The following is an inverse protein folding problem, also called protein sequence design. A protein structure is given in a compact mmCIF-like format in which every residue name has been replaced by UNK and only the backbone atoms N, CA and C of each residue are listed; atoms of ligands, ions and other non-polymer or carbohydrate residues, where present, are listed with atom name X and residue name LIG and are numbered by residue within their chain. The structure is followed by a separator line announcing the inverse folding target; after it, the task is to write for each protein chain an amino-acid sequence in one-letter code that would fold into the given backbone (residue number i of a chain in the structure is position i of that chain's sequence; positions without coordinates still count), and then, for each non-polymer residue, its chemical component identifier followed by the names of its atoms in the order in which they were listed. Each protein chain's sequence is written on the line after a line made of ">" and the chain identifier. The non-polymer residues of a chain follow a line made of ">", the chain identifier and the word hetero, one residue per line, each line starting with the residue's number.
data_IF_280651741679
#
_entry.id   IF_280651741679
#
_cell.length_a   1.000
_cell.length_b   1.000
_cell.length_c   1.000
_cell.angle_alpha   90.00
_cell.angle_beta   90.00
_cell.angle_gamma   90.00
#
_symmetry.space_group_name_H-M   'P 1'
#
loop_
_entity.id
_entity.type
_entity.pdbx_description
1 polymer ?
#
# COMPACT_ATOMS: atom_id res chain seq x y z
N UNK A 1 -20.15 21.82 -50.85
CA UNK A 1 -21.01 21.73 -49.52
C UNK A 1 -20.89 20.08 -49.22
N UNK A 2 -21.28 19.35 -50.28
CA UNK A 2 -21.17 17.69 -49.75
C UNK A 2 -19.60 17.41 -48.96
N UNK A 3 -18.96 17.71 -49.30
CA UNK A 3 -17.51 17.64 -49.35
C UNK A 3 -17.00 18.43 -47.12
N UNK A 4 -17.29 19.26 -47.47
CA UNK A 4 -17.17 20.55 -45.93
C UNK A 4 -18.15 19.43 -44.57
N UNK A 5 -19.40 19.03 -45.29
CA UNK A 5 -20.33 18.08 -44.29
C UNK A 5 -19.57 17.09 -43.97
N UNK A 6 -18.76 16.48 -44.67
CA UNK A 6 -18.26 14.60 -44.40
C UNK A 6 -17.05 15.19 -43.53
N UNK A 7 -15.89 16.37 -43.64
CA UNK A 7 -14.91 16.95 -43.16
C UNK A 7 -15.43 17.08 -41.16
N UNK A 8 -17.04 17.76 -41.52
CA UNK A 8 -17.42 18.06 -39.68
C UNK A 8 -17.75 16.65 -39.24
N UNK A 9 -18.22 15.93 -40.27
CA UNK A 9 -18.57 14.42 -39.77
C UNK A 9 -17.65 13.70 -38.98
N UNK A 10 -16.76 13.53 -39.70
CA UNK A 10 -15.29 12.89 -39.22
C UNK A 10 -14.65 13.59 -37.85
N UNK A 11 -14.68 15.11 -38.20
CA UNK A 11 -14.09 15.30 -37.28
C UNK A 11 -14.78 15.46 -35.27
N UNK A 12 -16.26 15.29 -35.66
CA UNK A 12 -17.30 15.07 -34.61
C UNK A 12 -17.00 13.75 -34.09
N UNK A 13 -16.83 13.19 -35.11
CA UNK A 13 -16.79 11.07 -34.80
C UNK A 13 -15.32 10.73 -34.00
N UNK A 14 -14.61 11.66 -34.63
CA UNK A 14 -12.96 11.57 -33.63
C UNK A 14 -13.24 12.26 -32.28
N UNK A 15 -13.86 13.07 -31.78
CA UNK A 15 -14.35 13.53 -30.55
C UNK A 15 -15.11 13.00 -29.46
N UNK A 16 -15.65 12.06 -30.06
CA UNK A 16 -16.74 11.12 -29.22
C UNK A 16 -15.86 10.17 -29.51
N UNK A 17 -15.06 9.88 -29.69
CA UNK A 17 -13.71 8.75 -29.67
C UNK A 17 -13.25 8.71 -28.30
N UNK A 18 -13.00 10.01 -27.56
CA UNK A 18 -12.07 10.25 -26.48
C UNK A 18 -13.00 10.11 -25.37
N UNK A 19 -14.20 10.21 -25.19
CA UNK A 19 -14.51 9.71 -23.95
C UNK A 19 -14.74 8.22 -23.17
N UNK A 20 -13.43 7.59 -22.84
CA UNK A 20 -13.41 6.34 -22.55
C UNK A 20 -13.45 6.64 -21.17
N UNK A 21 -14.15 7.59 -20.85
CA UNK A 21 -14.38 7.00 -18.75
C UNK A 21 -14.02 5.79 -18.13
N UNK A 22 -12.73 5.85 -17.68
CA UNK A 22 -12.24 4.80 -17.05
C UNK A 22 -13.66 4.34 -15.98
N UNK A 23 -14.76 3.40 -16.52
CA UNK A 23 -15.79 2.98 -15.08
C UNK A 23 -15.07 2.48 -13.99
N UNK A 24 -14.98 2.90 -12.83
CA UNK A 24 -14.51 2.73 -11.40
C UNK A 24 -14.77 1.03 -11.85
N UNK A 25 -13.92 0.37 -10.94
CA UNK A 25 -14.29 -1.18 -10.29
C UNK A 25 -13.18 -1.41 -9.46
N UNK A 26 -13.22 -2.67 -9.43
CA UNK A 26 -11.96 -3.61 -8.33
C UNK A 26 -10.89 -3.84 -9.20
N UNK A 27 -9.90 -3.49 -8.12
CA UNK A 27 -8.46 -3.56 -9.22
C UNK A 27 -7.92 -3.99 -7.30
N UNK A 28 -6.95 -5.56 -8.06
CA UNK A 28 -6.48 -6.18 -7.19
C UNK A 28 -4.72 -6.34 -7.40
N UNK A 29 -4.30 -5.89 -6.38
CA UNK A 29 -2.58 -5.35 -6.06
C UNK A 29 -2.47 -6.42 -5.34
N UNK A 30 -1.40 -7.64 -5.74
CA UNK A 30 -0.58 -8.31 -4.93
C UNK A 30 0.95 -8.40 -5.04
N UNK A 31 1.54 -8.88 -4.01
CA UNK A 31 3.03 -8.49 -3.82
C UNK A 31 3.64 -9.78 -2.95
N UNK A 32 4.87 -9.79 -2.36
CA UNK A 32 5.55 -10.47 -1.20
C UNK A 32 6.32 -9.80 -0.17
N UNK A 33 5.44 -9.59 1.33
CA UNK A 33 6.45 -9.31 2.27
C UNK A 33 5.95 -9.74 3.33
N UNK A 34 7.10 -9.44 4.29
CA UNK A 34 6.79 -10.23 5.93
C UNK A 34 7.10 -11.76 5.43
N UNK A 35 7.64 -12.34 4.93
CA UNK A 35 7.39 -13.44 4.66
C UNK A 35 6.31 -14.50 3.88
N UNK A 36 5.59 -13.35 3.51
CA UNK A 36 4.17 -14.17 2.92
C UNK A 36 3.95 -12.92 1.66
N UNK A 37 2.74 -13.83 1.08
CA UNK A 37 2.15 -13.04 0.06
C UNK A 37 0.74 -12.19 0.59
N UNK A 38 0.47 -10.81 0.10
CA UNK A 38 -0.63 -10.03 0.16
C UNK A 38 -0.70 -9.67 -1.31
N UNK A 39 -2.57 -9.49 -0.62
CA UNK A 39 -3.17 -9.16 -2.05
C UNK A 39 -4.26 -7.60 -1.12
N UNK A 40 -4.50 -7.12 -2.08
CA UNK A 40 -4.92 -5.85 -1.86
C UNK A 40 -6.00 -5.44 -2.93
N UNK A 41 -7.26 -5.52 -2.13
CA UNK A 41 -8.39 -5.60 -3.34
C UNK A 41 -9.03 -3.57 -2.91
N UNK A 42 -9.08 -3.46 -3.75
CA UNK A 42 -9.06 -1.53 -4.35
C UNK A 42 -10.42 -1.26 -5.20
N UNK A 43 -11.27 -0.58 -4.37
CA UNK A 43 -12.24 -0.06 -5.48
C UNK A 43 -11.72 1.06 -6.06
N UNK A 44 -11.72 1.64 -7.08
CA UNK A 44 -11.66 2.61 -7.65
C UNK A 44 -12.16 3.68 -7.92
N UNK A 45 -13.44 2.82 -8.24
CA UNK A 45 -14.80 4.49 -8.44
C UNK A 45 -14.66 6.05 -7.26
N UNK A 46 -14.28 7.04 -8.08
CA UNK A 46 -13.74 8.10 -7.76
C UNK A 46 -12.80 8.43 -7.63
N UNK A 47 -11.93 7.65 -7.41
CA UNK A 47 -10.23 7.76 -7.08
C UNK A 47 -9.33 7.82 -8.48
N UNK A 48 -8.99 9.20 -7.81
CA UNK A 48 -7.89 10.04 -8.92
C UNK A 48 -6.69 9.63 -8.81
N UNK A 49 -6.02 9.10 -8.12
CA UNK A 49 -4.72 8.47 -7.60
C UNK A 49 -4.28 7.04 -9.03
N UNK A 50 -3.35 7.39 -9.65
CA UNK A 50 -3.23 6.07 -10.06
C UNK A 50 -2.96 4.98 -9.59
N UNK A 51 -3.20 4.05 -10.05
CA UNK A 51 -3.51 2.20 -9.32
C UNK A 51 -1.41 2.09 -9.11
N UNK A 52 -0.72 2.54 -9.99
CA UNK A 52 0.82 2.44 -9.53
C UNK A 52 1.19 3.07 -8.45
N UNK A 53 1.15 4.29 -8.21
CA UNK A 53 1.17 4.78 -7.04
C UNK A 53 0.80 4.67 -5.46
N UNK A 54 -0.20 4.03 -5.52
CA UNK A 54 -1.06 3.22 -4.76
C UNK A 54 -0.20 2.00 -4.31
N UNK A 55 0.39 1.00 -5.49
CA UNK A 55 1.14 0.18 -5.32
C UNK A 55 2.59 0.46 -4.47
N UNK A 56 2.88 1.80 -5.34
CA UNK A 56 4.73 2.36 -4.41
C UNK A 56 4.29 2.51 -3.46
N UNK A 57 3.23 2.82 -2.59
CA UNK A 57 2.82 3.91 -1.35
C UNK A 57 2.84 2.03 -0.09
N UNK A 58 1.59 0.80 -1.07
CA UNK A 58 1.95 -0.14 -0.20
C UNK A 58 3.24 -0.69 0.40
N UNK A 59 4.07 -0.76 -0.91
CA UNK A 59 5.64 -1.71 -1.18
C UNK A 59 6.43 -0.68 -0.18
N UNK A 60 5.82 0.74 -0.01
CA UNK A 60 6.98 1.45 1.10
C UNK A 60 6.36 1.20 2.32
N UNK A 61 5.36 1.15 2.76
CA UNK A 61 5.10 0.95 4.11
C UNK A 61 5.39 -0.49 4.56
N UNK A 62 5.23 -1.36 3.68
CA UNK A 62 5.63 -2.77 4.42
C UNK A 62 7.32 -2.69 4.42
N UNK A 63 7.93 -2.31 3.28
CA UNK A 63 9.53 -2.13 4.06
C UNK A 63 9.77 -1.23 5.00
N UNK A 64 9.23 -0.55 5.49
CA UNK A 64 9.32 0.26 6.58
C UNK A 64 8.86 -0.17 7.55
N UNK A 65 8.16 -1.04 7.55
CA UNK A 65 7.91 -1.83 8.66
C UNK A 65 8.73 -3.39 8.55
N UNK A 66 9.06 -3.72 7.74
CA UNK A 66 10.40 -4.77 7.83
C UNK A 66 11.25 -4.82 7.91
N UNK A 67 12.09 -2.75 8.19
CA UNK A 67 12.88 -2.39 8.07
C UNK A 67 13.10 -2.41 10.20
N UNK A 68 11.76 -1.97 10.16
CA UNK A 68 11.87 -1.83 11.98
C UNK A 68 11.80 -2.86 12.57
N UNK A 69 10.70 -3.51 12.08
CA UNK A 69 9.97 -4.91 13.35
C UNK A 69 10.48 -6.59 12.51
N UNK A 70 11.12 -6.41 11.35
CA UNK A 70 11.15 -8.03 11.24
C UNK A 70 12.28 -8.55 11.96
N UNK A 71 11.92 -9.54 12.31
CA UNK A 71 12.68 -10.67 13.47
C UNK A 71 13.97 -11.10 12.16
N UNK A 72 13.67 -11.30 10.62
CA UNK A 72 14.47 -12.27 9.89
C UNK A 72 15.15 -10.78 9.13
N UNK A 73 15.27 -9.85 8.91
CA UNK A 73 15.95 -8.89 8.72
C UNK A 73 16.68 -8.58 9.88
N UNK A 74 18.21 -9.39 10.41
CA UNK A 74 19.56 -8.28 10.83
C UNK A 74 19.24 -6.90 10.85
N UNK A 75 19.15 -6.06 9.80
CA UNK A 75 19.39 -4.84 10.08
C UNK A 75 18.42 -3.96 10.60
N UNK A 76 17.13 -4.82 11.28
CA UNK A 76 16.00 -4.10 11.00
C UNK A 76 16.39 -3.26 12.96
N UNK A 77 15.03 -2.67 13.16
CA UNK A 77 15.56 -1.58 14.88
C UNK A 77 15.16 -3.22 15.57
N UNK A 78 14.05 -4.11 15.24
CA UNK A 78 13.80 -4.93 16.87
C UNK A 78 14.90 -6.17 16.73
N UNK A 79 15.15 -6.66 15.39
CA UNK A 79 16.68 -7.39 15.43
C UNK A 79 18.02 -6.94 15.93
N UNK A 80 18.38 -5.43 15.91
CA UNK A 80 19.34 -5.19 16.72
C UNK A 80 19.23 -5.10 18.12
N UNK A 81 18.13 -4.52 18.23
CA UNK A 81 17.62 -4.48 19.58
C UNK A 81 17.76 -5.55 20.65
N UNK A 82 17.14 -7.01 19.79
CA UNK A 82 16.89 -8.27 20.65
C UNK A 82 18.84 -9.11 20.40
N UNK A 83 19.84 -8.07 19.63
CA UNK A 83 21.35 -8.52 19.74
C UNK A 83 22.06 -7.90 20.96
N UNK A 84 21.15 -7.32 21.30
CA UNK A 84 21.85 -6.07 22.68
C UNK A 84 22.74 -5.01 21.99
N UNK A 85 21.96 -4.47 20.65
CA UNK A 85 23.01 -3.61 19.99
C UNK A 85 22.05 -1.85 20.75
N UNK A 86 22.80 -1.06 21.09
CA UNK A 86 22.05 0.31 21.26
C UNK A 86 21.44 1.24 20.34
N UNK A 87 20.19 0.61 20.33
CA UNK A 87 19.31 1.07 19.12
C UNK A 87 18.40 2.54 19.71
N UNK A 88 18.02 3.71 18.19
CA UNK A 88 17.04 4.09 19.13
C UNK A 88 15.52 3.61 18.61
N UNK A 89 14.31 2.99 19.38
CA UNK A 89 13.51 3.29 18.35
C UNK A 89 12.92 3.61 17.63
N UNK A 90 12.46 3.52 16.47
CA UNK A 90 11.39 4.15 15.41
C UNK A 90 9.79 4.10 16.34
N UNK A 91 9.48 4.75 15.25
CA UNK A 91 7.77 4.93 15.20
C UNK A 91 6.96 3.85 15.30
N UNK A 92 7.48 3.14 14.58
CA UNK A 92 6.64 1.75 14.32
C UNK A 92 7.30 0.76 15.63
N UNK A 93 8.27 0.73 15.83
CA UNK A 93 8.85 -0.15 17.43
C UNK A 93 8.09 0.59 18.53
N UNK A 94 8.20 1.87 18.75
CA UNK A 94 6.78 2.08 20.17
C UNK A 94 5.66 2.29 19.88
N UNK A 95 5.06 2.21 19.06
CA UNK A 95 3.52 2.42 18.56
C UNK A 95 3.18 0.07 19.07
N UNK A 96 3.87 -0.63 18.24
CA UNK A 96 3.72 -2.16 18.51
C UNK A 96 4.05 -2.60 19.92
N UNK A 97 5.45 -1.90 20.79
CA UNK A 97 5.56 -1.92 22.04
C UNK A 97 4.24 -1.51 22.95
N UNK A 98 3.71 -0.35 22.79
CA UNK A 98 2.55 0.11 23.66
C UNK A 98 1.82 -0.70 23.42
N UNK A 99 1.20 -1.16 22.03
CA UNK A 99 0.42 -2.41 21.82
C UNK A 99 0.51 -3.32 22.48
N UNK A 100 1.69 -3.93 22.59
CA UNK A 100 1.95 -5.37 23.12
C UNK A 100 1.70 -4.84 24.72
N UNK A 101 2.21 -3.88 25.24
CA UNK A 101 1.96 -3.69 26.37
C UNK A 101 0.19 -3.71 27.15
N UNK A 102 -0.16 -2.98 26.37
CA UNK A 102 -1.52 -3.06 26.75
C UNK A 102 -2.48 -4.19 26.44
N UNK A 103 -2.17 -5.55 25.88
CA UNK A 103 -2.58 -6.71 25.51
C UNK A 103 -1.70 -7.65 26.58
N UNK A 104 -0.40 -7.43 27.08
CA UNK A 104 -0.27 -8.02 28.09
C UNK A 104 -1.01 -7.50 29.57
N UNK A 105 -1.06 -6.40 29.77
CA UNK A 105 -1.84 -6.04 31.02
C UNK A 105 -3.71 -6.72 30.72
N UNK A 106 -4.27 -6.40 29.74
CA UNK A 106 -5.32 -7.05 29.54
C UNK A 106 -5.85 -8.53 29.61
N UNK A 107 -4.50 -9.18 29.24
CA UNK A 107 -4.36 -11.13 29.63
C UNK A 107 -4.24 -11.08 30.83
N UNK A 108 -3.76 -10.60 31.69
CA UNK A 108 -2.87 -10.74 32.81
C UNK A 108 -1.68 -11.38 32.31
N UNK A 109 -1.21 -11.15 31.26
CA UNK A 109 0.04 -12.16 31.09
C UNK A 109 0.03 -13.25 30.05
N UNK A 110 -1.05 -13.33 29.50
CA UNK A 110 -1.35 -14.62 28.79
C UNK A 110 -1.08 -14.18 27.08
N UNK A 111 -0.77 -13.02 26.90
CA UNK A 111 0.19 -12.61 25.62
C UNK A 111 1.41 -11.75 25.75
N UNK A 112 2.26 -12.35 25.82
CA UNK A 112 3.70 -11.82 25.81
C UNK A 112 4.18 -11.40 24.75
N UNK A 113 5.17 -10.24 23.89
CA UNK A 113 5.34 -9.85 22.90
C UNK A 113 6.85 -9.51 22.99
#
# INVERSE_FOLDING_TARGET
>A
MRSLINIFLCFFALLAAYSCTQSGGYVTITGFAQGGTYTVKINTDGVTVPVEEIRDSIDCILKDIDNSLSGYNRKSVLSRFNSGEAVLPDAFFTEIYAIGREVFDLTGGAVDV
#
